data_IF_696005729711
#
_entry.id   IF_696005729711
#
_cell.length_a   1.000
_cell.length_b   1.000
_cell.length_c   1.000
_cell.angle_alpha   90.00
_cell.angle_beta   90.00
_cell.angle_gamma   90.00
#
_symmetry.space_group_name_H-M   'P 1'
#
loop_
_entity.id
_entity.type
_entity.pdbx_description
1 polymer ?
#
# COMPACT_ATOMS: atom_id res chain seq x y z
N UNK A 1 -13.18 -68.84 2.02
CA UNK A 1 -13.71 -67.11 1.63
C UNK A 1 -12.59 -66.55 1.51
N UNK A 2 -11.85 -66.79 0.47
CA UNK A 2 -12.39 -65.57 -0.98
C UNK A 2 -12.69 -64.42 -1.13
N UNK A 3 -12.14 -63.20 -1.36
CA UNK A 3 -11.34 -63.40 -2.66
C UNK A 3 -10.72 -61.93 -3.20
N UNK A 4 -9.14 -62.43 -3.38
CA UNK A 4 -8.46 -61.35 -4.07
C UNK A 4 -8.43 -60.84 -5.28
N UNK A 5 -8.28 -59.80 -5.97
CA UNK A 5 -7.61 -59.45 -7.12
C UNK A 5 -6.73 -58.35 -8.03
N UNK A 6 -5.37 -58.86 -7.78
CA UNK A 6 -4.94 -58.83 -9.18
C UNK A 6 -4.91 -57.97 -10.42
N UNK A 7 -3.32 -57.49 -10.44
CA UNK A 7 -2.97 -56.92 -12.23
C UNK A 7 -3.80 -57.58 -12.46
N UNK A 8 -3.17 -57.04 -14.55
CA UNK A 8 -2.59 -57.70 -15.63
C UNK A 8 -1.76 -56.65 -16.01
N UNK A 9 -0.74 -57.52 -16.79
CA UNK A 9 0.90 -56.96 -17.35
C UNK A 9 0.88 -57.97 -18.41
N UNK A 10 0.84 -57.80 -19.69
CA UNK A 10 1.16 -58.60 -21.04
C UNK A 10 1.42 -57.66 -22.23
N UNK A 11 1.50 -57.27 -23.45
CA UNK A 11 2.62 -58.44 -24.15
C UNK A 11 2.85 -57.23 -25.10
N UNK A 12 4.41 -58.35 -25.30
CA UNK A 12 5.78 -58.03 -26.14
C UNK A 12 5.54 -58.40 -27.81
N UNK A 13 5.73 -57.31 -28.42
CA UNK A 13 6.69 -58.15 -29.81
C UNK A 13 7.04 -57.29 -30.41
N UNK A 14 8.95 -56.95 -30.88
CA UNK A 14 9.44 -58.44 -31.32
C UNK A 14 10.31 -57.66 -32.71
N UNK A 15 11.41 -57.43 -32.83
CA UNK A 15 12.31 -57.35 -33.57
C UNK A 15 11.94 -56.12 -34.68
N UNK A 16 13.36 -55.66 -35.07
CA UNK A 16 14.81 -55.60 -36.24
C UNK A 16 15.79 -55.02 -36.27
N UNK A 17 16.66 -55.35 -36.51
CA UNK A 17 18.08 -54.69 -36.42
C UNK A 17 18.44 -54.09 -37.91
N UNK A 18 19.25 -53.04 -37.95
CA UNK A 18 20.12 -52.74 -38.91
C UNK A 18 21.26 -51.41 -38.24
N UNK A 19 22.28 -51.64 -38.61
CA UNK A 19 23.51 -50.89 -38.21
C UNK A 19 23.94 -50.23 -39.62
N UNK A 20 24.39 -48.38 -38.92
CA UNK A 20 25.96 -48.24 -39.81
C UNK A 20 26.39 -46.95 -39.69
N UNK A 21 27.46 -46.16 -39.31
CA UNK A 21 27.94 -45.25 -39.38
C UNK A 21 28.54 -43.87 -38.80
N UNK A 22 29.18 -43.65 -38.60
CA UNK A 22 29.55 -42.24 -37.59
C UNK A 22 29.15 -40.68 -38.44
N UNK A 23 28.99 -39.57 -37.49
CA UNK A 23 28.38 -38.12 -37.96
C UNK A 23 30.04 -37.86 -36.86
N UNK A 24 30.74 -37.12 -37.89
CA UNK A 24 31.97 -35.99 -37.39
C UNK A 24 31.48 -34.92 -36.19
N UNK A 25 32.57 -34.38 -36.03
CA UNK A 25 32.12 -33.34 -34.38
C UNK A 25 32.01 -32.01 -34.72
N UNK A 26 31.18 -30.90 -33.91
CA UNK A 26 31.07 -29.90 -34.35
C UNK A 26 32.26 -29.10 -33.05
N UNK A 27 32.84 -28.28 -34.08
CA UNK A 27 34.16 -27.01 -33.17
C UNK A 27 33.86 -26.29 -32.04
N UNK A 28 35.14 -26.67 -31.44
CA UNK A 28 35.34 -25.68 -29.91
C UNK A 28 34.58 -24.60 -29.63
N UNK A 29 34.57 -23.69 -28.49
CA UNK A 29 34.39 -21.85 -29.08
C UNK A 29 33.81 -21.90 -27.27
N UNK A 30 35.35 -21.48 -26.85
CA UNK A 30 35.79 -20.90 -25.81
C UNK A 30 35.12 -20.24 -24.31
N UNK A 31 35.74 -20.46 -23.54
CA UNK A 31 35.18 -20.50 -21.83
C UNK A 31 33.90 -19.06 -21.62
N UNK A 32 33.54 -19.47 -20.65
CA UNK A 32 32.94 -18.14 -20.01
C UNK A 32 33.98 -17.62 -19.00
N UNK A 33 34.46 -16.30 -19.04
CA UNK A 33 35.46 -15.91 -18.28
C UNK A 33 34.23 -15.33 -17.05
N UNK A 34 34.78 -14.81 -15.98
CA UNK A 34 33.99 -14.03 -15.11
C UNK A 34 33.26 -12.73 -15.70
N UNK A 35 32.12 -12.48 -15.11
CA UNK A 35 31.68 -10.81 -14.68
C UNK A 35 30.34 -11.17 -14.58
N UNK A 36 29.39 -11.29 -13.47
CA UNK A 36 27.62 -10.76 -13.55
C UNK A 36 27.85 -10.57 -12.44
N UNK A 37 27.87 -9.60 -11.83
CA UNK A 37 27.26 -8.37 -10.68
C UNK A 37 26.88 -7.28 -10.66
N UNK A 38 26.92 -7.08 -12.16
CA UNK A 38 26.18 -5.52 -12.35
C UNK A 38 24.38 -5.60 -13.48
N UNK A 39 24.02 -7.07 -13.83
CA UNK A 39 22.91 -7.33 -14.30
C UNK A 39 22.05 -8.01 -13.53
N UNK A 40 21.75 -7.65 -12.21
CA UNK A 40 20.92 -7.65 -10.68
C UNK A 40 20.80 -6.11 -10.76
N UNK A 41 21.26 -5.41 -10.18
CA UNK A 41 20.93 -4.17 -9.87
C UNK A 41 20.57 -3.12 -11.27
N UNK A 42 20.44 -3.80 -12.22
CA UNK A 42 20.00 -3.11 -13.79
C UNK A 42 18.50 -3.57 -14.16
N UNK A 43 18.54 -4.95 -13.61
CA UNK A 43 16.81 -5.87 -13.13
C UNK A 43 16.32 -4.87 -12.35
N UNK A 44 16.74 -4.76 -11.03
CA UNK A 44 15.81 -4.44 -9.60
C UNK A 44 15.56 -3.16 -10.52
N UNK A 45 16.36 -1.67 -11.18
CA UNK A 45 16.17 -0.59 -10.97
C UNK A 45 15.02 -0.67 -12.03
N UNK A 46 14.93 -1.61 -13.48
CA UNK A 46 14.08 -1.49 -14.38
C UNK A 46 12.61 -2.31 -13.88
N UNK A 47 12.82 -2.45 -13.09
CA UNK A 47 12.00 -3.53 -12.49
C UNK A 47 10.61 -2.32 -11.75
N UNK A 48 12.11 -1.42 -10.39
CA UNK A 48 11.03 -0.11 -10.16
C UNK A 48 10.54 0.77 -11.19
N UNK A 49 11.11 1.09 -12.16
CA UNK A 49 10.80 1.69 -13.31
C UNK A 49 9.61 1.67 -13.79
N UNK A 50 9.44 0.45 -14.03
CA UNK A 50 8.18 -0.15 -14.71
C UNK A 50 6.89 -0.49 -13.84
N UNK A 51 7.34 -1.16 -12.40
CA UNK A 51 6.38 -0.43 -11.52
C UNK A 51 5.96 1.36 -11.27
N UNK A 52 6.53 2.23 -11.29
CA UNK A 52 6.63 3.56 -11.66
C UNK A 52 5.45 4.29 -12.61
N UNK A 53 6.20 3.10 -14.18
CA UNK A 53 5.41 3.40 -14.82
C UNK A 53 3.85 2.97 -15.08
N UNK A 54 3.71 1.61 -14.59
CA UNK A 54 2.57 1.16 -14.32
C UNK A 54 1.62 2.07 -13.10
N UNK A 55 1.99 2.83 -12.08
CA UNK A 55 1.04 3.92 -11.48
C UNK A 55 1.21 4.58 -11.74
N UNK A 56 1.85 5.07 -12.64
CA UNK A 56 1.81 6.44 -13.59
C UNK A 56 0.83 6.53 -14.53
N UNK A 57 0.48 5.26 -15.21
CA UNK A 57 -0.70 4.88 -15.97
C UNK A 57 -1.98 4.70 -15.52
N UNK A 58 -1.74 4.20 -14.27
CA UNK A 58 -3.17 3.60 -13.40
C UNK A 58 -3.61 4.99 -13.05
N UNK A 59 -2.73 6.52 -12.40
CA UNK A 59 -3.32 7.88 -12.23
C UNK A 59 -3.72 8.41 -13.22
N UNK A 60 -3.10 8.12 -14.81
CA UNK A 60 -3.54 9.00 -15.49
C UNK A 60 -5.26 8.38 -16.17
N UNK A 61 -5.01 6.91 -15.86
CA UNK A 61 -6.75 6.35 -16.60
C UNK A 61 -7.50 6.47 -15.70
N UNK A 62 -7.23 7.12 -13.96
CA UNK A 62 -7.77 7.08 -13.25
C UNK A 62 -8.46 8.97 -12.87
N UNK A 63 -7.52 9.51 -13.70
CA UNK A 63 -8.35 11.05 -14.09
C UNK A 63 -8.92 11.13 -15.34
N UNK A 64 -8.45 10.09 -16.14
CA UNK A 64 -9.26 10.35 -17.88
C UNK A 64 -10.48 10.22 -17.38
N UNK A 65 -10.79 8.96 -16.33
CA UNK A 65 -12.05 8.19 -16.05
C UNK A 65 -13.31 9.15 -15.71
N UNK A 66 -12.21 10.39 -14.37
CA UNK A 66 -13.10 10.93 -13.50
C UNK A 66 -13.45 12.28 -15.18
N UNK A 67 -12.44 13.16 -15.57
CA UNK A 67 -13.15 13.63 -16.51
C UNK A 67 -13.97 13.65 -17.80
N UNK A 68 -14.43 12.51 -17.95
CA UNK A 68 -15.33 11.36 -18.67
C UNK A 68 -16.59 11.54 -17.91
N UNK A 69 -16.66 11.26 -16.56
CA UNK A 69 -17.83 11.40 -15.67
C UNK A 69 -18.33 12.55 -15.67
N UNK A 70 -17.48 13.41 -15.42
CA UNK A 70 -17.74 15.45 -15.17
C UNK A 70 -18.10 15.26 -16.23
N UNK A 71 -17.99 15.12 -17.83
CA UNK A 71 -18.50 15.63 -18.92
C UNK A 71 -19.81 15.03 -19.01
N UNK A 72 -19.88 13.81 -18.86
CA UNK A 72 -21.38 13.17 -18.98
C UNK A 72 -22.30 13.37 -18.23
N UNK A 73 -21.96 14.02 -16.78
CA UNK A 73 -23.08 14.62 -15.77
C UNK A 73 -23.54 16.07 -16.88
N UNK A 74 -22.47 16.65 -17.14
CA UNK A 74 -22.85 18.25 -17.63
C UNK A 74 -23.69 17.89 -19.09
N UNK A 75 -23.57 16.91 -19.67
CA UNK A 75 -24.49 16.49 -21.03
C UNK A 75 -25.91 15.95 -20.14
N UNK A 76 -25.94 15.41 -19.19
CA UNK A 76 -27.15 14.96 -19.00
C UNK A 76 -28.07 16.20 -18.49
N UNK A 77 -27.25 17.23 -17.61
CA UNK A 77 -27.95 18.61 -17.07
C UNK A 77 -28.19 19.12 -17.85
N UNK A 78 -27.72 19.24 -18.91
CA UNK A 78 -28.18 19.96 -20.47
C UNK A 78 -29.25 19.65 -21.13
N UNK A 79 -29.21 18.25 -21.14
CA UNK A 79 -30.38 17.52 -21.77
C UNK A 79 -31.57 17.84 -20.68
N UNK A 80 -31.62 17.40 -19.60
CA UNK A 80 -32.70 17.60 -18.68
C UNK A 80 -32.94 19.39 -18.60
N UNK A 81 -32.15 19.89 -18.69
CA UNK A 81 -32.89 21.60 -18.56
C UNK A 81 -33.44 22.06 -20.00
N UNK A 82 -32.89 21.05 -21.54
CA UNK A 82 -33.81 21.61 -22.52
C UNK A 82 -34.98 20.57 -22.25
N UNK A 83 -35.04 19.67 -22.18
CA UNK A 83 -36.22 18.95 -21.88
C UNK A 83 -37.25 19.82 -20.98
N UNK A 84 -36.89 20.21 -19.32
CA UNK A 84 -37.56 21.15 -19.21
C UNK A 84 -38.40 22.57 -19.70
N UNK A 85 -37.25 23.55 -20.24
CA UNK A 85 -37.59 24.53 -21.29
C UNK A 85 -38.54 24.29 -22.01
N UNK A 86 -38.69 22.91 -22.87
CA UNK A 86 -39.38 22.75 -24.00
C UNK A 86 -40.64 22.49 -23.36
N UNK A 87 -40.88 21.63 -22.08
CA UNK A 87 -42.14 21.40 -21.33
C UNK A 87 -42.78 22.39 -20.94
N UNK A 88 -41.90 23.50 -20.73
CA UNK A 88 -42.83 24.63 -20.40
C UNK A 88 -42.64 25.33 -21.47
N UNK A 89 -42.72 25.65 -22.74
CA UNK A 89 -42.95 26.06 -23.73
C UNK A 89 -43.97 25.73 -24.29
N UNK A 90 -44.66 24.64 -24.48
CA UNK A 90 -45.71 23.50 -24.51
C UNK A 90 -46.93 24.06 -23.89
N UNK A 91 -46.62 24.68 -22.00
CA UNK A 91 -47.78 24.55 -21.02
C UNK A 91 -48.25 26.55 -21.56
N UNK A 92 -49.44 26.81 -21.95
CA UNK A 92 -50.17 28.20 -22.41
C UNK A 92 -50.69 28.42 -20.87
N UNK A 93 -50.82 28.15 -19.81
CA UNK A 93 -50.77 28.49 -18.60
C UNK A 93 -49.80 29.24 -17.58
N UNK A 94 -49.49 30.55 -17.16
CA UNK A 94 -48.38 30.53 -16.22
C UNK A 94 -48.29 29.58 -15.02
N UNK A 95 -49.97 29.45 -14.61
CA UNK A 95 -50.39 28.57 -13.30
C UNK A 95 -50.03 27.58 -13.53
N UNK A 96 -50.48 27.05 -15.02
CA UNK A 96 -49.75 25.15 -15.02
C UNK A 96 -47.96 25.03 -15.26
N UNK A 97 -47.55 26.24 -15.69
CA UNK A 97 -46.22 26.45 -15.64
C UNK A 97 -45.44 26.33 -14.27
N UNK A 98 -46.06 27.29 -13.34
CA UNK A 98 -45.22 27.32 -12.09
C UNK A 98 -45.82 25.82 -10.81
N UNK A 99 -46.80 25.57 -11.51
CA UNK A 99 -46.97 24.00 -10.90
C UNK A 99 -46.55 22.85 -11.30
N UNK A 100 -45.81 22.89 -12.38
CA UNK A 100 -44.48 21.94 -13.31
C UNK A 100 -43.60 22.00 -12.59
N UNK A 101 -43.04 23.32 -12.35
CA UNK A 101 -41.88 23.95 -11.91
C UNK A 101 -41.49 23.43 -10.45
N UNK A 102 -42.27 23.55 -9.60
CA UNK A 102 -42.93 23.02 -8.38
C UNK A 102 -42.86 21.71 -8.34
N UNK A 103 -43.43 20.82 -8.74
CA UNK A 103 -43.98 19.67 -8.75
C UNK A 103 -42.68 18.70 -9.25
N UNK A 104 -41.45 19.19 -10.33
CA UNK A 104 -40.54 18.84 -10.43
C UNK A 104 -38.88 18.91 -9.52
N UNK A 105 -39.26 20.28 -8.91
CA UNK A 105 -38.25 20.64 -8.00
C UNK A 105 -38.78 20.07 -6.99
N UNK A 106 -39.59 19.81 -6.17
CA UNK A 106 -39.65 18.90 -4.91
C UNK A 106 -39.62 17.28 -5.14
N UNK A 107 -39.46 16.52 -6.90
CA UNK A 107 -39.32 15.56 -7.15
C UNK A 107 -37.69 15.61 -7.48
N UNK A 108 -37.53 16.37 -7.75
CA UNK A 108 -35.76 16.29 -7.60
C UNK A 108 -35.20 16.33 -6.15
N UNK A 109 -35.71 16.98 -5.02
CA UNK A 109 -35.19 17.15 -4.06
C UNK A 109 -35.42 16.26 -3.33
N UNK A 110 -36.74 15.60 -3.53
CA UNK A 110 -36.65 14.01 -3.20
C UNK A 110 -35.44 13.09 -3.06
N UNK A 111 -35.32 13.29 -4.72
CA UNK A 111 -34.43 12.09 -5.33
C UNK A 111 -33.15 12.28 -5.15
N UNK A 112 -32.42 13.37 -4.83
CA UNK A 112 -31.37 14.11 -4.83
C UNK A 112 -31.30 13.58 -2.44
N UNK A 113 -31.73 13.71 -1.99
CA UNK A 113 -32.04 13.37 -0.30
C UNK A 113 -31.78 12.07 -0.32
N UNK A 114 -32.45 11.33 -1.33
CA UNK A 114 -32.69 9.72 -1.63
C UNK A 114 -30.85 8.93 -2.18
N UNK A 115 -30.46 9.82 -3.03
CA UNK A 115 -29.22 9.28 -4.08
C UNK A 115 -28.08 9.89 -2.58
N UNK A 116 -28.22 10.72 -1.68
CA UNK A 116 -27.22 11.05 -0.67
C UNK A 116 -26.89 10.20 0.43
N UNK A 117 -28.67 9.62 0.78
CA UNK A 117 -28.87 8.63 1.66
C UNK A 117 -28.25 7.13 0.99
N UNK A 118 -28.08 6.75 -0.28
CA UNK A 118 -27.39 5.92 -0.76
C UNK A 118 -26.14 5.90 -0.93
N UNK A 119 -25.60 7.09 -1.21
CA UNK A 119 -23.98 7.58 -1.06
C UNK A 119 -23.68 7.38 0.06
N UNK A 120 -23.85 7.67 1.37
CA UNK A 120 -23.38 7.60 2.35
C UNK A 120 -23.34 6.12 2.92
N UNK A 121 -24.08 5.23 2.43
CA UNK A 121 -24.67 3.59 2.99
C UNK A 121 -23.34 3.12 1.75
N UNK A 122 -23.28 3.39 0.66
CA UNK A 122 -21.94 2.98 -0.64
C UNK A 122 -20.87 3.01 -0.02
N UNK A 123 -20.30 4.44 0.14
CA UNK A 123 -19.48 4.82 1.14
C UNK A 123 -18.97 4.20 2.51
N UNK A 124 -20.11 4.08 3.20
CA UNK A 124 -19.65 2.77 4.72
C UNK A 124 -19.37 1.42 4.33
N UNK A 125 -19.88 1.07 3.21
CA UNK A 125 -19.78 -0.34 2.74
C UNK A 125 -18.41 -0.63 2.15
N UNK A 126 -18.12 0.56 1.51
CA UNK A 126 -16.45 0.50 0.77
C UNK A 126 -15.54 0.20 1.41
N UNK A 127 -15.98 1.45 3.06
CA UNK A 127 -14.29 1.39 4.02
C UNK A 127 -14.55 0.00 4.92
N UNK A 128 -15.51 -0.71 5.11
CA UNK A 128 -15.86 -1.73 5.69
C UNK A 128 -14.89 -2.89 4.80
N UNK A 129 -15.36 -3.30 3.80
CA UNK A 129 -14.97 -4.13 2.43
C UNK A 129 -13.26 -3.95 2.48
N UNK A 130 -12.95 -2.56 2.24
CA UNK A 130 -11.12 -2.23 2.75
C UNK A 130 -11.02 -2.78 3.53
N UNK A 131 -11.31 -2.27 5.11
CA UNK A 131 -10.83 -3.14 6.02
C UNK A 131 -10.91 -4.66 6.36
N UNK A 132 -11.98 -5.20 5.94
CA UNK A 132 -11.84 -7.03 5.57
C UNK A 132 -10.97 -7.25 4.52
N UNK A 133 -10.70 -6.20 2.96
CA UNK A 133 -9.75 -6.97 2.26
C UNK A 133 -8.03 -6.85 3.25
N UNK A 134 -8.03 -5.72 3.90
CA UNK A 134 -6.68 -5.88 4.74
C UNK A 134 -6.24 -6.80 5.79
N UNK A 135 -7.49 -7.03 6.23
CA UNK A 135 -7.74 -7.64 7.07
C UNK A 135 -7.47 -9.12 6.70
N UNK A 136 -7.85 -9.68 5.77
CA UNK A 136 -7.78 -10.87 4.97
C UNK A 136 -6.12 -11.10 4.50
N UNK A 137 -5.90 -9.95 4.10
CA UNK A 137 -4.22 -9.86 3.54
C UNK A 137 -3.33 -9.91 4.42
N UNK A 138 -3.59 -9.69 5.88
CA UNK A 138 -2.91 -9.98 6.93
C UNK A 138 -3.02 -11.38 7.23
N UNK A 139 -3.84 -11.90 7.51
CA UNK A 139 -4.44 -13.39 7.41
C UNK A 139 -4.06 -14.62 6.50
N UNK A 140 -3.56 -14.28 5.07
CA UNK A 140 -3.40 -14.66 4.37
C UNK A 140 -1.52 -14.76 4.32
N UNK A 141 -1.10 -14.08 5.07
CA UNK A 141 0.47 -13.29 4.68
C UNK A 141 0.89 -14.34 6.26
N UNK A 142 -0.13 -14.42 7.30
CA UNK A 142 0.30 -15.14 8.52
C UNK A 142 0.19 -17.01 8.14
N UNK A 143 -1.03 -16.56 6.75
CA UNK A 143 -1.08 -19.03 7.11
C UNK A 143 -0.07 -19.11 5.84
N UNK A 144 0.38 -18.43 4.89
CA UNK A 144 1.85 -18.52 4.22
C UNK A 144 3.08 -18.98 5.10
N UNK A 145 3.22 -18.49 6.96
CA UNK A 145 4.51 -18.48 7.02
C UNK A 145 4.44 -19.13 7.89
N UNK A 146 3.09 -19.68 8.29
CA UNK A 146 2.78 -21.08 8.83
C UNK A 146 2.94 -21.98 7.66
N UNK A 147 2.30 -21.86 6.77
CA UNK A 147 2.73 -22.97 5.52
C UNK A 147 4.51 -23.11 5.37
N UNK A 148 5.07 -22.25 4.97
CA UNK A 148 6.83 -22.15 4.98
C UNK A 148 7.08 -22.81 6.04
N UNK A 149 6.44 -23.11 7.22
CA UNK A 149 7.69 -23.41 8.63
C UNK A 149 7.08 -25.12 8.46
N UNK A 150 5.53 -25.43 7.74
CA UNK A 150 5.51 -26.81 7.76
C UNK A 150 6.54 -27.70 6.58
N UNK A 151 6.06 -26.20 5.91
CA UNK A 151 6.95 -27.41 4.53
C UNK A 151 8.68 -27.61 4.69
N UNK A 152 9.19 -26.61 5.51
CA UNK A 152 10.42 -27.01 6.05
C UNK A 152 10.59 -27.97 7.29
N UNK A 153 9.41 -28.05 8.06
CA UNK A 153 9.67 -29.53 8.79
C UNK A 153 9.40 -30.94 8.44
N UNK A 154 8.48 -30.67 7.11
CA UNK A 154 8.78 -31.88 6.37
C UNK A 154 9.66 -32.38 5.69
N UNK A 155 10.46 -31.61 4.84
CA UNK A 155 11.70 -31.33 4.59
C UNK A 155 12.49 -31.95 5.28
N UNK A 156 12.54 -31.48 6.45
CA UNK A 156 13.48 -32.34 7.59
C UNK A 156 13.01 -33.49 8.02
N UNK A 157 11.96 -33.53 8.34
CA UNK A 157 11.61 -34.66 8.75
C UNK A 157 12.09 -36.25 7.83
N UNK A 158 11.53 -35.67 6.63
CA UNK A 158 12.14 -37.11 5.52
C UNK A 158 13.21 -36.63 5.27
N UNK A 159 14.51 -35.65 5.83
CA UNK A 159 15.87 -36.25 5.38
C UNK A 159 16.21 -36.70 6.58
N UNK A 160 15.34 -36.46 7.94
CA UNK A 160 16.02 -37.59 8.99
C UNK A 160 15.28 -38.98 8.96
N UNK A 161 14.40 -39.13 8.34
CA UNK A 161 13.70 -40.53 8.09
C UNK A 161 14.44 -41.33 7.52
N UNK A 162 15.80 -40.49 6.50
CA UNK A 162 16.03 -41.11 5.67
C UNK A 162 17.69 -41.55 6.25
N UNK A 163 18.03 -40.76 6.67
CA UNK A 163 19.37 -40.87 7.54
C UNK A 163 19.14 -41.89 8.46
N UNK A 164 17.89 -41.95 9.34
CA UNK A 164 17.81 -42.62 10.02
C UNK A 164 17.47 -44.44 9.96
N UNK A 165 16.95 -44.80 8.54
CA UNK A 165 17.04 -45.63 7.83
C UNK A 165 18.36 -46.28 6.94
N UNK A 166 19.34 -45.27 6.99
CA UNK A 166 20.56 -45.52 6.42
C UNK A 166 21.37 -45.85 7.44
N UNK A 167 21.60 -44.83 8.98
CA UNK A 167 21.96 -45.27 9.58
C UNK A 167 21.80 -46.76 10.26
N UNK A 168 20.46 -47.02 10.07
CA UNK A 168 19.73 -48.60 10.49
C UNK A 168 20.63 -49.77 9.78
N UNK A 169 20.80 -49.32 8.45
CA UNK A 169 21.38 -50.36 7.52
C UNK A 169 22.89 -50.65 7.77
N UNK A 170 23.53 -49.12 7.96
CA UNK A 170 24.56 -49.44 8.42
C UNK A 170 25.22 -50.07 9.65
N UNK A 171 24.47 -50.22 10.70
CA UNK A 171 24.89 -50.49 11.79
C UNK A 171 24.39 -52.12 11.61
N UNK A 172 23.48 -52.24 10.70
CA UNK A 172 23.16 -54.19 10.51
C UNK A 172 23.89 -54.93 9.92
N UNK A 173 24.81 -53.81 8.31
CA UNK A 173 25.61 -54.66 7.96
C UNK A 173 26.94 -54.45 8.78
N UNK A 174 27.07 -53.63 9.62
CA UNK A 174 28.85 -53.78 10.46
C UNK A 174 28.61 -54.81 11.24
N UNK A 175 27.34 -55.18 11.99
CA UNK A 175 27.04 -56.08 12.68
C UNK A 175 27.08 -57.25 11.91
N UNK A 176 26.57 -57.72 11.05
CA UNK A 176 26.62 -59.25 9.96
C UNK A 176 28.53 -58.89 9.64
N UNK A 177 28.90 -58.16 9.59
CA UNK A 177 30.58 -58.35 9.31
C UNK A 177 31.23 -58.69 10.46
N UNK A 178 31.04 -57.89 11.33
CA UNK A 178 31.77 -58.94 12.60
C UNK A 178 31.22 -59.78 13.19
N UNK A 179 29.72 -60.45 12.72
CA UNK A 179 29.78 -61.54 12.83
C UNK A 179 30.48 -62.73 12.58
N UNK A 180 30.45 -62.43 11.19
CA UNK A 180 31.19 -62.90 9.81
C UNK A 180 32.62 -63.16 10.73
N UNK A 181 33.54 -62.03 10.98
CA UNK A 181 34.88 -62.15 11.56
C UNK A 181 34.83 -62.85 12.45
N UNK A 182 34.26 -62.71 13.62
CA UNK A 182 33.98 -63.57 14.59
C UNK A 182 33.98 -65.05 14.36
N UNK A 183 33.05 -65.33 13.22
CA UNK A 183 33.19 -66.85 12.93
C UNK A 183 34.38 -67.28 12.39
N UNK A 184 35.07 -66.31 11.43
CA UNK A 184 36.25 -66.62 10.72
C UNK A 184 37.10 -66.93 11.94
N UNK A 185 37.36 -66.06 12.67
CA UNK A 185 38.39 -66.54 14.02
C UNK A 185 38.63 -67.56 14.65
N UNK A 186 37.35 -67.63 15.08
CA UNK A 186 36.83 -68.92 15.26
C UNK A 186 37.35 -70.15 14.66
N UNK A 187 36.88 -70.06 13.35
CA UNK A 187 37.24 -71.25 12.59
C UNK A 187 38.85 -71.25 12.61
N UNK A 188 39.60 -70.35 12.55
CA UNK A 188 40.34 -69.99 12.75
C UNK A 188 41.49 -69.94 13.76
N UNK A 189 41.21 -70.66 15.05
CA UNK A 189 41.88 -70.98 16.31
C UNK A 189 41.17 -72.23 16.38
N UNK A 190 40.14 -72.60 16.46
CA UNK A 190 40.04 -74.32 16.02
C UNK A 190 41.19 -74.88 14.87
N UNK A 191 41.66 -74.22 13.85
CA UNK A 191 42.63 -74.95 13.15
C UNK A 191 43.62 -74.83 13.80
N UNK A 192 44.16 -73.89 14.66
CA UNK A 192 45.57 -73.06 14.97
C UNK A 192 45.37 -74.74 16.36
N UNK A 193 44.32 -74.56 17.21
CA UNK A 193 44.50 -75.94 18.26
C UNK A 193 44.43 -77.22 17.50
N UNK A 194 44.33 -77.51 16.30
CA UNK A 194 44.02 -78.49 15.45
C UNK A 194 45.81 -78.90 15.14
N UNK A 195 46.25 -77.78 14.65
CA UNK A 195 47.60 -77.27 14.36
C UNK A 195 48.64 -77.96 15.57
N UNK A 196 48.40 -77.36 16.80
CA UNK A 196 49.25 -77.21 17.58
C UNK A 196 48.88 -78.85 18.45
N UNK A 197 47.95 -79.46 18.29
CA UNK A 197 48.06 -80.87 19.22
C UNK A 197 48.57 -81.37 18.20
N UNK A 198 48.96 -81.18 17.09
CA UNK A 198 49.57 -82.43 15.56
C UNK A 198 51.28 -81.59 15.66
N UNK A 199 51.38 -80.66 16.37
CA UNK A 199 53.40 -80.08 16.26
C UNK A 199 53.51 -79.59 17.88
N UNK A 200 53.36 -80.84 18.95
CA UNK A 200 53.64 -80.97 20.01
C UNK A 200 54.92 -81.07 20.76
N UNK A 201 55.40 -81.42 19.60
CA UNK A 201 57.45 -81.48 19.76
C UNK A 201 58.40 -80.70 19.21
N UNK A 202 59.00 -79.63 20.33
CA UNK A 202 59.55 -78.91 20.17
C UNK A 202 59.97 -77.84 21.21
N UNK A 203 61.46 -77.66 21.53
CA UNK A 203 61.68 -76.97 22.92
C UNK A 203 61.71 -75.66 22.53
N UNK A 204 62.40 -75.15 21.70
CA UNK A 204 63.18 -74.04 21.04
C UNK A 204 62.56 -72.51 21.45
N UNK A 205 61.03 -72.73 21.74
CA UNK A 205 60.42 -71.20 21.55
C UNK A 205 60.84 -70.16 22.42
N UNK A 206 61.17 -70.63 23.55
CA UNK A 206 61.55 -69.31 24.56
C UNK A 206 62.26 -68.30 24.68
N UNK A 207 63.07 -68.35 23.77
CA UNK A 207 64.14 -67.16 23.54
C UNK A 207 63.42 -66.11 22.53
N UNK A 208 62.84 -66.64 21.60
CA UNK A 208 62.32 -65.76 20.57
C UNK A 208 61.04 -64.55 21.11
N UNK A 209 60.20 -65.30 22.17
CA UNK A 209 59.05 -64.38 22.39
C UNK A 209 59.64 -63.38 23.66
N UNK A 210 61.25 -63.39 24.12
CA UNK A 210 61.54 -62.51 24.63
C UNK A 210 61.95 -61.17 23.99
N UNK A 211 62.24 -61.43 22.75
CA UNK A 211 62.23 -60.20 22.01
C UNK A 211 61.09 -59.38 21.45
N UNK A 212 60.29 -60.14 20.93
CA UNK A 212 58.57 -60.14 20.91
C UNK A 212 58.31 -59.20 21.92
N UNK A 213 58.54 -59.51 22.82
CA UNK A 213 57.58 -58.75 24.32
C UNK A 213 58.32 -57.76 24.51
N UNK A 214 60.16 -57.21 23.97
CA UNK A 214 60.79 -56.01 23.93
C UNK A 214 60.01 -54.79 22.94
N UNK A 215 59.59 -55.56 21.84
CA UNK A 215 59.53 -54.65 20.71
C UNK A 215 57.35 -54.63 21.12
N UNK A 216 56.68 -55.45 21.79
CA UNK A 216 55.67 -55.21 22.23
C UNK A 216 55.32 -53.81 22.91
N UNK A 217 55.85 -53.99 24.30
CA UNK A 217 56.12 -52.72 25.23
C UNK A 217 56.34 -51.33 24.47
N UNK A 218 57.72 -51.45 23.61
CA UNK A 218 58.19 -50.63 22.68
C UNK A 218 56.80 -49.63 21.90
N UNK A 219 56.07 -50.48 21.42
CA UNK A 219 54.56 -50.30 20.30
C UNK A 219 53.61 -49.76 21.67
N UNK A 220 53.52 -50.24 22.21
CA UNK A 220 52.49 -49.91 23.91
C UNK A 220 52.85 -48.54 24.13
N UNK A 221 54.14 -48.56 24.34
CA UNK A 221 54.44 -47.05 24.73
C UNK A 221 53.90 -46.14 23.39
N UNK A 222 54.61 -46.35 22.40
CA UNK A 222 54.28 -45.72 21.30
C UNK A 222 52.87 -45.15 21.03
N UNK A 223 52.31 -46.01 21.12
CA UNK A 223 50.17 -45.63 21.27
C UNK A 223 49.77 -45.32 22.09
N UNK A 224 50.17 -45.23 23.41
CA UNK A 224 49.62 -43.97 24.89
C UNK A 224 50.55 -42.80 24.33
N UNK A 225 51.49 -42.73 23.97
CA UNK A 225 52.36 -41.27 23.18
C UNK A 225 51.58 -40.66 21.95
N UNK A 226 51.36 -41.43 21.39
CA UNK A 226 50.24 -41.08 20.03
C UNK A 226 48.48 -40.92 20.76
N UNK A 227 48.21 -41.72 21.49
CA UNK A 227 46.96 -41.37 22.39
C UNK A 227 46.71 -39.74 23.10
N UNK A 228 47.75 -39.40 23.39
CA UNK A 228 47.94 -38.77 24.85
C UNK A 228 48.31 -37.19 23.74
N UNK A 229 49.29 -37.57 22.50
CA UNK A 229 49.07 -36.19 21.49
C UNK A 229 47.90 -36.01 20.90
N UNK A 230 46.71 -37.32 20.15
CA UNK A 230 45.45 -36.73 19.76
C UNK A 230 44.72 -36.30 20.64
N UNK A 231 44.56 -36.53 21.96
CA UNK A 231 43.80 -35.78 23.26
C UNK A 231 44.32 -34.42 23.36
N UNK A 232 45.49 -34.35 23.76
CA UNK A 232 45.56 -32.71 23.29
C UNK A 232 45.44 -32.00 22.28
N UNK A 233 45.35 -32.18 21.34
CA UNK A 233 44.90 -31.73 19.82
C UNK A 233 44.08 -31.75 20.29
N UNK A 234 42.79 -32.33 19.93
CA UNK A 234 41.22 -32.70 20.09
C UNK A 234 41.19 -31.45 20.95
N UNK A 235 41.87 -31.37 22.69
CA UNK A 235 41.61 -30.15 23.15
C UNK A 235 41.71 -28.96 22.62
N UNK A 236 43.04 -28.72 22.43
CA UNK A 236 43.18 -27.46 21.19
C UNK A 236 42.16 -27.04 20.60
N UNK A 237 41.74 -28.17 19.66
CA UNK A 237 40.71 -27.85 18.40
C UNK A 237 39.25 -27.26 18.99
N UNK A 238 39.03 -27.80 19.83
CA UNK A 238 37.44 -27.71 20.68
C UNK A 238 38.17 -26.57 21.35
N UNK A 239 39.49 -26.15 22.17
CA UNK A 239 39.10 -24.34 22.47
C UNK A 239 38.87 -23.40 21.41
N UNK A 240 39.52 -23.60 20.20
CA UNK A 240 39.73 -22.93 19.12
C UNK A 240 38.23 -22.96 18.33
N UNK A 241 37.37 -23.65 18.49
CA UNK A 241 35.83 -23.64 17.82
C UNK A 241 35.07 -22.96 19.30
N UNK A 242 35.58 -23.16 20.19
CA UNK A 242 34.66 -22.26 21.33
C UNK A 242 35.09 -20.73 21.03
N UNK A 243 36.02 -20.53 20.97
CA UNK A 243 36.68 -19.35 20.97
C UNK A 243 36.29 -18.37 19.62
N UNK A 244 35.77 -19.22 18.53
CA UNK A 244 35.15 -18.87 17.56
C UNK A 244 33.54 -18.64 17.73
N UNK A 245 32.95 -19.26 18.48
CA UNK A 245 31.78 -19.24 19.00
C UNK A 245 31.54 -18.21 19.65
N UNK A 246 31.95 -18.29 20.44
CA UNK A 246 32.27 -16.36 21.64
C UNK A 246 32.76 -15.68 20.50
N UNK A 247 33.15 -15.03 19.37
CA UNK A 247 33.35 -14.27 18.69
C UNK A 247 32.14 -14.00 17.52
N UNK A 248 31.58 -15.47 17.67
CA UNK A 248 30.51 -14.88 16.55
C UNK A 248 29.31 -14.64 17.48
N UNK A 249 28.93 -15.21 18.63
CA UNK A 249 28.38 -14.30 19.48
C UNK A 249 28.17 -12.96 20.10
N UNK A 250 29.53 -12.68 20.28
CA UNK A 250 29.69 -10.81 20.54
C UNK A 250 30.31 -10.21 19.32
N UNK A 251 29.91 -10.55 18.00
CA UNK A 251 29.76 -9.68 16.93
C UNK A 251 28.16 -9.59 16.91
N UNK A 252 27.31 -10.73 16.73
CA UNK A 252 25.81 -10.67 16.56
C UNK A 252 25.34 -9.88 17.96
N UNK A 253 25.77 -9.51 19.06
CA UNK A 253 25.24 -8.84 20.06
C UNK A 253 25.61 -7.23 20.18
N UNK A 254 27.01 -6.77 19.36
CA UNK A 254 27.13 -5.54 18.65
C UNK A 254 26.47 -5.10 17.81
N UNK A 255 26.14 -5.80 16.56
CA UNK A 255 25.13 -5.75 15.58
C UNK A 255 23.78 -5.53 16.22
N UNK A 256 22.81 -6.48 16.61
CA UNK A 256 21.91 -6.02 17.41
C UNK A 256 21.76 -4.88 18.24
N UNK A 257 22.74 -4.41 19.47
CA UNK A 257 22.81 -3.25 20.00
C UNK A 257 22.89 -2.01 19.33
N UNK A 258 23.72 -1.82 18.16
CA UNK A 258 23.96 -1.10 16.84
C UNK A 258 22.27 -0.54 16.38
N UNK A 259 21.37 -1.80 16.13
CA UNK A 259 20.34 -1.95 15.55
C UNK A 259 18.87 -1.18 16.54
N UNK A 260 19.44 -1.78 17.70
CA UNK A 260 18.46 -1.07 18.62
C UNK A 260 18.73 0.39 19.06
N UNK A 261 19.47 0.51 18.87
CA UNK A 261 20.37 2.64 19.19
C UNK A 261 19.68 3.15 17.54
N UNK A 262 19.71 2.37 16.59
CA UNK A 262 19.04 3.08 15.51
C UNK A 262 17.73 3.08 15.53
N UNK A 263 17.01 1.89 15.61
CA UNK A 263 15.50 1.51 15.72
C UNK A 263 14.97 2.56 17.05
N UNK A 264 15.64 2.80 18.14
CA UNK A 264 15.33 4.14 19.12
C UNK A 264 15.39 5.66 18.45
N UNK A 265 16.63 5.64 18.11
CA UNK A 265 16.68 6.78 17.01
C UNK A 265 15.30 7.61 16.01
N UNK A 266 15.19 6.31 15.65
CA UNK A 266 14.54 6.79 14.53
C UNK A 266 12.57 6.32 15.17
N UNK A 267 12.38 6.18 16.42
CA UNK A 267 11.04 6.33 17.02
C UNK A 267 10.92 7.23 17.49
N UNK A 268 12.26 8.62 18.19
CA UNK A 268 12.41 9.58 18.14
C UNK A 268 11.96 10.65 17.27
N UNK A 269 12.79 10.59 16.19
CA UNK A 269 12.80 11.05 14.87
C UNK A 269 10.67 11.33 14.62
N UNK A 270 10.31 9.76 14.34
CA UNK A 270 8.55 9.62 13.79
C UNK A 270 8.38 10.46 14.55
N UNK A 271 8.19 10.35 16.21
CA UNK A 271 7.37 11.24 17.04
C UNK A 271 7.57 12.74 16.56
N UNK A 272 8.93 13.24 17.00
CA UNK A 272 9.54 14.57 16.28
C UNK A 272 8.30 15.31 15.07
N UNK A 273 8.08 14.33 13.93
CA UNK A 273 7.49 14.64 12.76
C UNK A 273 6.08 14.72 13.01
N UNK A 274 5.56 13.51 13.84
CA UNK A 274 4.36 13.62 13.82
C UNK A 274 4.04 15.29 14.72
N UNK A 275 4.62 15.24 15.99
CA UNK A 275 4.60 16.42 16.49
C UNK A 275 4.69 17.55 15.55
N UNK A 276 5.63 18.07 14.43
CA UNK A 276 5.73 18.88 14.00
C UNK A 276 4.28 19.12 13.00
N UNK A 277 3.89 17.58 12.72
CA UNK A 277 2.74 17.35 11.74
C UNK A 277 1.66 18.49 12.35
N UNK A 278 1.16 17.45 13.68
CA UNK A 278 0.12 18.41 14.11
C UNK A 278 0.56 19.90 14.50
N UNK A 279 0.91 20.03 14.98
CA UNK A 279 1.72 22.07 14.87
C UNK A 279 1.51 22.31 13.64
N UNK A 280 1.30 22.10 12.61
CA UNK A 280 1.39 22.57 11.26
C UNK A 280 -0.13 22.40 10.87
N UNK A 281 -0.96 21.60 11.27
CA UNK A 281 -2.04 21.10 10.75
C UNK A 281 -3.28 22.07 11.55
N UNK A 282 -2.33 22.61 13.13
CA UNK A 282 -3.29 23.34 14.02
C UNK A 282 -3.33 24.83 13.17
N UNK A 283 -1.97 25.03 12.93
CA UNK A 283 -1.75 26.70 12.57
C UNK A 283 -2.84 26.77 10.97
N UNK A 284 -2.80 25.57 10.13
CA UNK A 284 -3.27 25.81 8.59
C UNK A 284 -4.91 25.75 9.04
N UNK A 285 -5.29 25.04 10.16
CA UNK A 285 -6.62 25.22 10.38
C UNK A 285 -7.17 26.91 11.09
N UNK A 286 -6.20 27.40 12.60
CA UNK A 286 -6.25 28.34 12.53
C UNK A 286 -5.86 29.74 11.76
N UNK A 287 -5.50 29.71 10.40
CA UNK A 287 -5.15 30.01 9.67
C UNK A 287 -6.28 30.44 8.03
N UNK A 288 -6.89 29.34 8.07
CA UNK A 288 -8.69 29.10 7.48
C UNK A 288 -9.37 29.77 7.78
N UNK A 289 -9.53 29.50 9.54
CA UNK A 289 -10.72 30.90 10.59
C UNK A 289 -10.38 32.22 10.10
N UNK A 290 -8.97 32.44 9.84
CA UNK A 290 -9.08 33.73 9.93
C UNK A 290 -9.37 34.24 8.32
N UNK A 291 -9.24 33.39 7.68
CA UNK A 291 -9.30 33.89 6.26
C UNK A 291 -11.11 34.05 6.02
N UNK A 292 -11.80 32.75 6.47
CA UNK A 292 -13.11 32.98 6.45
C UNK A 292 -13.43 33.78 7.65
N UNK A 293 -13.19 34.46 8.58
CA UNK A 293 -13.64 35.58 9.12
C UNK A 293 -13.61 36.83 8.68
N UNK A 294 -12.23 37.02 7.47
CA UNK A 294 -12.40 38.16 6.90
C UNK A 294 -12.93 38.02 5.62
N UNK A 295 -12.98 37.10 5.35
CA UNK A 295 -13.91 37.13 4.04
C UNK A 295 -15.45 37.30 4.68
N UNK A 296 -16.00 36.69 5.45
CA UNK A 296 -17.71 37.36 6.24
C UNK A 296 -17.41 38.52 6.61
N UNK A 297 -16.24 39.41 7.18
CA UNK A 297 -16.11 40.90 7.42
C UNK A 297 -16.54 41.96 6.44
N UNK A 298 -15.97 41.53 5.01
CA UNK A 298 -15.73 41.69 3.69
C UNK A 298 -17.37 41.77 3.14
N UNK A 299 -17.81 40.56 3.13
CA UNK A 299 -19.27 40.27 3.03
C UNK A 299 -20.38 41.17 3.55
N UNK A 300 -20.22 41.11 4.83
CA UNK A 300 -20.75 42.27 5.84
C UNK A 300 -21.03 43.60 5.54
N UNK A 301 -19.54 44.07 5.13
CA UNK A 301 -19.29 45.54 4.73
C UNK A 301 -19.99 45.73 3.36
N UNK A 302 -20.23 44.79 2.37
CA UNK A 302 -20.88 45.23 1.12
C UNK A 302 -22.42 45.26 1.50
N UNK A 303 -22.76 43.96 2.54
CA UNK A 303 -24.25 44.04 2.77
C UNK A 303 -24.55 45.31 3.50
N UNK A 304 -24.04 45.82 4.50
CA UNK A 304 -24.26 47.21 5.20
C UNK A 304 -24.33 48.65 4.39
N UNK A 305 -23.17 48.49 2.92
CA UNK A 305 -23.42 49.38 1.91
C UNK A 305 -23.96 49.52 0.80
N UNK A 306 -25.03 48.26 0.95
CA UNK A 306 -25.71 48.01 -0.26
C UNK A 306 -27.16 48.49 0.71
N UNK A 307 -27.18 48.22 2.13
CA UNK A 307 -28.56 49.15 2.74
C UNK A 307 -28.49 50.61 2.63
N UNK A 308 -27.35 50.94 2.70
CA UNK A 308 -27.03 52.44 2.92
C UNK A 308 -27.55 52.93 1.85
N UNK A 309 -27.25 52.53 1.03
CA UNK A 309 -27.64 53.02 -0.98
C UNK A 309 -29.21 52.31 -1.02
N UNK A 310 -29.90 51.36 -0.97
CA UNK A 310 -31.26 51.09 -0.81
C UNK A 310 -31.56 52.28 0.65
N UNK A 311 -31.88 52.75 1.24
CA UNK A 311 -31.97 53.42 2.00
C UNK A 311 -31.99 54.91 1.34
N UNK A 312 -30.87 55.30 0.76
CA UNK A 312 -30.75 56.35 -0.04
C UNK A 312 -31.76 56.41 -1.00
N UNK A 313 -31.91 55.24 -1.57
CA UNK A 313 -32.51 55.39 -3.36
C UNK A 313 -33.87 55.16 -2.55
N UNK A 314 -34.31 54.76 -1.58
CA UNK A 314 -35.81 54.56 -1.05
C UNK A 314 -36.25 56.44 -0.44
N UNK A 315 -35.25 57.29 0.38
CA UNK A 315 -35.41 58.32 0.47
C UNK A 315 -35.79 59.19 -0.94
N UNK A 316 -35.00 58.88 -1.91
CA UNK A 316 -34.98 59.58 -2.87
C UNK A 316 -36.16 59.54 -3.95
N UNK A 317 -36.88 57.96 -3.83
CA UNK A 317 -38.21 57.49 -4.44
C UNK A 317 -38.92 58.40 -3.66
N UNK A 318 -39.03 58.45 -2.10
CA UNK A 318 -39.90 59.03 -1.18
C UNK A 318 -40.18 60.84 -1.61
N UNK A 319 -39.11 61.61 -2.10
CA UNK A 319 -38.87 62.55 -2.59
C UNK A 319 -39.43 62.71 -3.74
N UNK A 320 -39.25 62.08 -4.96
CA UNK A 320 -39.74 62.38 -6.08
C UNK A 320 -41.59 62.04 -6.02
N UNK A 321 -41.92 60.98 -5.53
CA UNK A 321 -43.05 60.68 -5.31
C UNK A 321 -43.72 61.94 -4.91
N UNK A 322 -43.28 62.60 -3.35
CA UNK A 322 -44.09 63.45 -3.13
C UNK A 322 -43.47 64.84 -4.13
N UNK A 323 -43.20 65.29 -4.87
CA UNK A 323 -42.97 65.83 -6.28
C UNK A 323 -43.79 65.85 -7.23
N UNK A 324 -44.07 64.76 -7.60
CA UNK A 324 -44.93 64.28 -8.78
C UNK A 324 -46.78 64.16 -7.75
N UNK A 325 -46.66 64.10 -6.96
CA UNK A 325 -48.22 64.55 -6.48
C UNK A 325 -48.45 65.74 -6.15
N UNK A 326 -47.51 66.85 -5.91
CA UNK A 326 -47.55 68.12 -6.28
C UNK A 326 -47.95 68.64 -7.52
N UNK A 327 -46.82 68.17 -8.56
CA UNK A 327 -47.56 68.28 -9.64
C UNK A 327 -48.77 67.38 -10.33
N UNK A 328 -49.19 66.55 -10.04
CA UNK A 328 -50.41 66.07 -9.80
C UNK A 328 -51.39 66.43 -9.30
N UNK A 329 -51.91 67.82 -7.92
CA UNK A 329 -52.42 68.56 -7.74
C UNK A 329 -52.04 70.15 -8.39
N UNK A 330 -51.06 70.67 -9.09
CA UNK A 330 -51.11 71.66 -9.81
C UNK A 330 -51.68 71.53 -11.12
N UNK A 331 -51.59 70.49 -12.20
CA UNK A 331 -52.53 70.09 -13.08
C UNK A 331 -53.76 69.51 -12.41
N UNK A 332 -54.15 69.11 -11.81
CA UNK A 332 -55.75 69.16 -11.14
C UNK A 332 -56.75 70.56 -11.08
N UNK A 333 -55.24 71.36 -10.41
CA UNK A 333 -55.48 73.00 -10.02
C UNK A 333 -55.57 73.55 -11.31
N UNK A 334 -55.53 73.21 -12.10
CA UNK A 334 -54.94 74.19 -13.40
C UNK A 334 -56.02 74.10 -14.16
N UNK A 335 -56.42 72.44 -14.36
CA UNK A 335 -57.75 72.00 -14.68
C UNK A 335 -59.17 72.17 -14.07
N UNK A 336 -58.87 73.00 -13.13
CA UNK A 336 -60.23 73.66 -12.49
C UNK A 336 -60.56 74.94 -12.65
N UNK A 337 -59.51 75.78 -12.32
CA UNK A 337 -59.10 77.02 -12.21
C UNK A 337 -59.36 78.20 -13.50
N UNK A 338 -58.78 77.43 -14.46
CA UNK A 338 -58.97 78.38 -15.41
C UNK A 338 -59.25 77.57 -17.26
N UNK A 339 -60.16 77.02 -17.33
CA UNK A 339 -61.21 77.42 -18.55
C UNK A 339 -62.82 76.82 -18.14
N UNK A 340 -63.34 77.78 -17.90
CA UNK A 340 -65.13 77.89 -18.64
C UNK A 340 -64.89 77.29 -19.70
N UNK A 341 -66.34 76.73 -19.98
CA UNK A 341 -66.44 76.17 -21.53
C UNK A 341 -67.25 77.66 -21.68
N UNK A 342 -67.07 77.62 -23.21
CA UNK A 342 -67.88 78.42 -24.19
C UNK A 342 -67.21 76.99 -25.89
N UNK A 343 -68.04 76.59 -26.36
CA UNK A 343 -69.64 76.93 -26.87
C UNK A 343 -70.20 77.17 -27.96
N UNK A 344 -69.72 76.13 -28.71
CA UNK A 344 -70.21 75.78 -30.12
C UNK A 344 -69.99 76.26 -31.44
N UNK A 345 -70.00 75.28 -32.07
CA UNK A 345 -69.64 75.69 -33.68
C UNK A 345 -68.92 74.72 -34.78
N UNK A 346 -69.20 73.80 -35.25
CA UNK A 346 -69.47 72.30 -36.29
C UNK A 346 -67.84 72.41 -37.23
N UNK A 347 -67.53 71.44 -37.58
CA UNK A 347 -68.32 70.40 -38.29
C UNK A 347 -67.27 69.50 -38.51
N UNK A 348 -67.80 67.91 -38.89
CA UNK A 348 -67.42 66.42 -39.04
C UNK A 348 -66.10 65.80 -38.54
N UNK A 349 -65.87 64.55 -38.15
CA UNK A 349 -66.68 63.50 -38.60
C UNK A 349 -66.23 62.39 -38.12
N UNK A 350 -66.53 61.28 -37.77
CA UNK A 350 -67.03 59.95 -37.55
C UNK A 350 -66.52 59.62 -36.49
N UNK A 351 -68.00 58.64 -36.15
CA UNK A 351 -67.93 57.78 -34.56
C UNK A 351 -67.14 56.20 -33.98
N UNK A 352 -67.18 56.11 -33.36
CA UNK A 352 -68.23 55.19 -32.57
C UNK A 352 -68.03 55.33 -30.88
N UNK A 353 -69.68 55.10 -30.47
CA UNK A 353 -69.46 55.35 -28.87
C UNK A 353 -69.50 53.96 -28.14
N UNK A 354 -70.04 53.73 -27.21
CA UNK A 354 -68.91 53.11 -26.28
C UNK A 354 -69.52 52.18 -25.15
N UNK A 355 -68.64 51.86 -24.45
CA UNK A 355 -69.24 51.38 -22.97
C UNK A 355 -68.73 51.53 -22.02
N UNK A 356 -68.74 51.82 -20.98
CA UNK A 356 -68.61 52.24 -19.65
C UNK A 356 -69.77 51.70 -18.65
N UNK A 357 -69.78 51.11 -17.62
CA UNK A 357 -69.66 52.26 -16.26
C UNK A 357 -68.54 51.44 -15.53
N UNK A 358 -67.77 52.10 -14.41
CA UNK A 358 -68.36 53.24 -13.25
C UNK A 358 -68.40 51.96 -11.78
N UNK A 359 -67.57 51.89 -10.81
CA UNK A 359 -68.32 52.27 -9.84
C UNK A 359 -67.29 52.23 -8.87
N UNK A 360 -66.64 53.79 -8.01
CA UNK A 360 -67.09 54.12 -6.90
C UNK A 360 -66.84 54.04 -5.40
N UNK A 361 -66.20 54.96 -4.67
CA UNK A 361 -66.06 54.73 -3.34
C UNK A 361 -65.28 53.72 -2.55
N UNK A 362 -64.31 54.57 -1.61
CA UNK A 362 -63.47 53.86 -0.48
C UNK A 362 -64.52 53.12 0.85
N UNK A 363 -64.51 52.87 1.75
CA UNK A 363 -63.10 52.86 2.37
C UNK A 363 -62.90 51.27 3.60
N UNK A 364 -61.39 51.65 4.40
CA UNK A 364 -61.21 50.52 5.72
C UNK A 364 -61.89 50.02 6.36
N UNK A 365 -61.70 49.21 7.05
CA UNK A 365 -60.17 48.38 7.41
C UNK A 365 -60.83 46.96 7.71
N UNK A 366 -59.45 46.19 8.78
CA UNK A 366 -59.85 45.33 9.76
C UNK A 366 -58.39 44.09 9.73
N UNK A 367 -57.94 44.00 11.55
CA UNK A 367 -56.73 43.22 11.32
C UNK A 367 -57.15 41.62 12.01
N UNK A 368 -56.07 41.24 12.63
CA UNK A 368 -56.00 39.99 13.34
C UNK A 368 -55.71 39.14 11.46
N UNK A 369 -54.46 37.65 11.62
CA UNK A 369 -53.83 37.66 13.49
C UNK A 369 -52.12 36.77 13.44
N UNK A 370 -51.86 37.29 14.84
CA UNK A 370 -51.07 36.25 14.98
C UNK A 370 -50.52 34.52 14.65
N UNK A 371 -49.24 34.35 13.86
CA UNK A 371 -49.13 32.94 13.71
C UNK A 371 -47.63 33.21 14.04
N UNK A 372 -47.05 32.82 15.83
CA UNK A 372 -45.91 32.26 15.87
C UNK A 372 -46.15 31.21 15.40
N UNK A 373 -44.89 30.63 14.81
CA UNK A 373 -43.86 29.29 14.50
C UNK A 373 -42.91 29.52 15.63
N UNK A 374 -42.88 29.03 16.56
CA UNK A 374 -41.70 28.62 17.31
C UNK A 374 -40.81 27.81 16.61
N UNK A 375 -39.94 28.29 17.00
CA UNK A 375 -38.46 27.65 16.47
C UNK A 375 -37.16 27.41 17.37
N UNK A 376 -37.54 25.95 17.62
CA UNK A 376 -37.44 25.48 18.59
C UNK A 376 -35.64 25.13 18.84
N UNK A 377 -34.90 25.19 19.39
CA UNK A 377 -33.71 25.15 19.18
C UNK A 377 -33.16 24.18 19.86
N UNK A 378 -32.56 23.28 18.41
CA UNK A 378 -32.31 21.60 18.89
C UNK A 378 -30.84 22.13 18.62
N UNK A 379 -30.28 22.00 20.05
CA UNK A 379 -28.46 21.97 20.15
C UNK A 379 -28.14 20.58 19.69
N UNK A 380 -27.60 20.33 19.13
CA UNK A 380 -26.82 18.98 17.93
C UNK A 380 -25.79 18.92 18.88
N UNK A 381 -26.07 18.00 20.19
CA UNK A 381 -24.71 17.44 21.02
C UNK A 381 -24.01 16.65 20.32
N UNK A 382 -23.16 16.98 19.24
CA UNK A 382 -22.08 16.35 18.62
C UNK A 382 -20.72 15.77 19.86
N UNK A 383 -21.37 15.11 20.73
CA UNK A 383 -20.41 14.50 21.46
C UNK A 383 -19.15 13.66 21.07
N UNK A 384 -18.42 14.19 20.82
CA UNK A 384 -16.90 13.62 20.01
C UNK A 384 -16.53 12.75 20.85
N UNK A 385 -17.24 11.56 21.02
CA UNK A 385 -16.49 10.69 21.62
C UNK A 385 -14.73 9.90 21.08
N UNK A 386 -14.22 10.51 21.68
CA UNK A 386 -12.69 10.01 21.74
C UNK A 386 -12.39 9.11 22.42
N UNK A 387 -12.54 8.10 21.61
CA UNK A 387 -12.05 6.54 21.20
C UNK A 387 -10.42 6.49 21.13
N UNK A 388 -10.05 6.81 22.21
CA UNK A 388 -8.52 6.49 22.48
C UNK A 388 -8.66 4.90 22.67
N UNK A 389 -8.26 4.38 20.98
CA UNK A 389 -7.86 3.10 20.64
C UNK A 389 -6.68 3.32 20.13
N UNK A 390 -5.46 3.47 21.01
CA UNK A 390 -4.11 3.43 21.17
C UNK A 390 -3.80 1.42 20.49
N UNK A 391 -3.66 1.69 18.92
CA UNK A 391 -3.41 0.41 18.35
C UNK A 391 -1.51 0.35 18.54
N UNK A 392 -1.07 0.24 19.59
CA UNK A 392 0.57 -0.24 18.74
C UNK A 392 0.59 -0.95 17.39
N UNK A 393 1.25 -0.63 16.32
CA UNK A 393 0.82 -1.20 15.07
C UNK A 393 2.65 -1.09 15.34
N UNK A 394 3.41 -2.54 15.77
CA UNK A 394 4.40 -2.68 15.44
C UNK A 394 5.23 -2.95 13.97
N UNK A 395 6.33 -1.51 13.89
CA UNK A 395 6.66 -1.33 12.42
C UNK A 395 7.36 -2.36 11.71
N UNK A 396 7.01 -3.02 10.69
CA UNK A 396 7.63 -4.22 10.03
C UNK A 396 9.24 -3.53 10.05
N UNK A 397 10.06 -4.76 10.37
CA UNK A 397 11.38 -4.27 10.09
C UNK A 397 11.63 -4.70 8.91
N UNK A 398 12.32 -3.71 8.00
CA UNK A 398 12.85 -3.74 6.60
C UNK A 398 14.14 -4.97 6.44
N UNK A 399 13.80 -5.56 5.17
CA UNK A 399 14.90 -6.26 5.22
C UNK A 399 16.61 -5.92 5.25
N UNK A 400 17.19 -6.60 6.06
CA UNK A 400 18.99 -6.24 6.24
C UNK A 400 19.58 -5.87 5.31
N UNK A 401 19.99 -5.02 4.65
CA UNK A 401 20.49 -4.61 3.66
C UNK A 401 22.51 -5.14 4.16
N UNK A 402 22.58 -5.85 3.51
CA UNK A 402 24.43 -5.97 3.95
C UNK A 402 25.14 -5.23 3.68
N UNK A 403 26.00 -4.34 4.55
CA UNK A 403 26.88 -3.74 4.45
C UNK A 403 28.20 -3.77 3.81
N UNK A 404 28.53 -3.93 3.10
CA UNK A 404 30.25 -3.63 2.21
C UNK A 404 30.48 -2.26 3.00
N UNK A 405 31.86 -2.01 2.35
CA UNK A 405 32.47 -1.10 2.88
C UNK A 405 32.07 0.02 1.84
N UNK A 406 32.28 0.86 2.31
CA UNK A 406 31.88 2.29 1.19
C UNK A 406 32.85 2.22 -0.12
N UNK A 407 32.17 2.30 -1.14
CA UNK A 407 33.75 2.18 -2.00
C UNK A 407 34.28 3.64 -2.02
N UNK A 408 35.70 3.71 -2.35
CA UNK A 408 36.38 5.31 -2.57
C UNK A 408 35.79 6.14 -3.35
N UNK A 409 36.17 7.19 -3.10
CA UNK A 409 36.00 8.33 -4.13
C UNK A 409 36.09 8.19 -5.66
N UNK A 410 35.49 8.58 -6.43
CA UNK A 410 36.11 8.86 -7.96
C UNK A 410 37.29 9.82 -8.16
N UNK A 411 38.32 9.74 -8.83
CA UNK A 411 39.66 10.40 -8.94
C UNK A 411 39.43 11.52 -9.63
N UNK A 412 39.63 12.86 -9.28
CA UNK A 412 39.44 14.01 -10.18
C UNK A 412 40.01 13.70 -11.64
N UNK A 413 39.03 14.77 -12.52
CA UNK A 413 39.41 14.30 -13.68
C UNK A 413 40.65 15.28 -14.32
N UNK A 414 40.95 14.28 -15.32
CA UNK A 414 42.88 14.74 -15.92
C UNK A 414 42.45 16.24 -16.58
N UNK A 415 42.67 17.11 -15.89
CA UNK A 415 42.66 18.86 -16.50
C UNK A 415 44.23 18.02 -17.82
N UNK A 416 43.41 18.08 -18.89
CA UNK A 416 44.64 18.20 -19.79
C UNK A 416 44.59 19.76 -20.60
N UNK A 417 45.36 20.27 -19.52
CA UNK A 417 46.06 21.96 -20.89
C UNK A 417 47.43 22.16 -20.76
N UNK A 418 48.21 21.70 -21.64
CA UNK A 418 49.40 22.25 -22.04
C UNK A 418 50.21 23.48 -21.39
N UNK A 419 50.83 23.34 -20.93
CA UNK A 419 52.31 24.14 -21.01
C UNK A 419 52.70 24.52 -21.72
N UNK A 420 53.19 26.24 -22.06
CA UNK A 420 53.94 26.81 -22.87
C UNK A 420 55.43 26.87 -22.28
N UNK A 421 56.16 26.40 -22.73
CA UNK A 421 57.76 27.00 -22.18
C UNK A 421 58.10 27.71 -21.48
N UNK A 422 59.28 27.69 -20.97
CA UNK A 422 60.60 28.07 -20.66
C UNK A 422 60.59 28.84 -19.20
N UNK A 423 61.96 28.16 -18.89
CA UNK A 423 63.85 29.11 -18.37
C UNK A 423 63.68 28.79 -16.73
N UNK A 424 64.48 27.79 -16.67
CA UNK A 424 66.15 28.18 -15.92
C UNK A 424 65.68 28.44 -14.24
N UNK A 425 66.30 27.84 -13.25
CA UNK A 425 67.06 28.22 -12.25
C UNK A 425 66.86 27.44 -11.21
N UNK A 426 68.20 26.20 -11.22
CA UNK A 426 69.14 26.89 -10.16
C UNK A 426 68.66 26.00 -8.55
N UNK A 427 68.73 25.19 -8.22
CA UNK A 427 69.57 24.45 -7.09
C UNK A 427 68.98 25.32 -5.61
N UNK A 428 68.55 25.04 -4.49
CA UNK A 428 69.45 24.26 -3.42
C UNK A 428 69.24 22.86 -3.11
#
# INVERSE_FOLDING_TARGET
MTEVASRPSAATTGSRVQADLPGAPPPPSVAPSKKTKGKKVVNDQNEANRQLQARIAQLEQDKAGKTEEDAEIDREVRKANREMQSMLTTMDNVNNRADYIHKKWTELLGELKRTEREHSRAKKRADQLQKEKDSQRSELTKANSVKDKLEKLSRELTKENKRLKDDLRDIKETAEDKNEELHRRLEQMVGDVEDVILSRESPNRVVAELDEDKMFKEKFKSFVEQYEMREIHMASVLRARELEIQYHIAQHDKLRKAQDAELTKSHQLTRQVSTFSQTENELRNQLNIYVEKFKQEATNKNIFQMAEERSHSQKEIDRLAKENDKLKKLCRAMQTNGYGRVGGGAVEGAAVDPQHPQSAMEPEPEEESLGETDSEYEYRDDGDDYDDESTEEDPATPPMRTYGPVPPPPPPPATTDKFPNGVNGVRH
#
